data_IF_464769245034
#
_entry.id   IF_464769245034
#
_cell.length_a   1.000
_cell.length_b   1.000
_cell.length_c   1.000
_cell.angle_alpha   90.00
_cell.angle_beta   90.00
_cell.angle_gamma   90.00
#
_symmetry.space_group_name_H-M   'P 1'
#
loop_
_entity.id
_entity.type
_entity.pdbx_description
1 polymer ?
#
# COMPACT_ATOMS: atom_id res chain seq x y z
N UNK A 1 -19.85 -27.75 67.16
CA UNK A 1 -18.29 -28.47 67.03
C UNK A 1 -18.24 -27.72 65.57
N UNK A 2 -17.31 -27.22 65.32
CA UNK A 2 -16.73 -26.95 63.61
C UNK A 2 -17.57 -26.30 62.61
N UNK A 3 -17.13 -25.14 62.35
CA UNK A 3 -17.37 -24.77 60.92
C UNK A 3 -15.67 -25.10 60.06
N UNK A 4 -15.23 -25.38 58.86
CA UNK A 4 -14.92 -24.41 57.91
C UNK A 4 -15.22 -25.15 56.92
N UNK A 5 -15.68 -24.67 55.77
CA UNK A 5 -14.76 -23.05 54.65
C UNK A 5 -14.21 -23.63 53.66
N UNK A 6 -13.99 -23.34 52.26
CA UNK A 6 -13.20 -23.35 50.87
C UNK A 6 -14.42 -23.21 49.69
N UNK A 7 -14.26 -22.41 48.97
CA UNK A 7 -13.55 -21.68 48.11
C UNK A 7 -13.08 -22.62 46.77
N UNK A 8 -13.86 -22.80 45.95
CA UNK A 8 -13.44 -23.27 44.52
C UNK A 8 -12.78 -22.63 43.64
N UNK A 9 -11.99 -21.84 43.36
CA UNK A 9 -11.46 -20.93 42.72
C UNK A 9 -11.54 -21.40 41.35
N UNK A 10 -11.92 -20.76 40.38
CA UNK A 10 -12.22 -20.35 39.10
C UNK A 10 -10.42 -20.50 38.58
N UNK A 11 -10.48 -21.00 37.47
CA UNK A 11 -9.12 -21.82 36.59
C UNK A 11 -9.29 -21.45 35.40
N UNK A 12 -9.50 -20.38 34.90
CA UNK A 12 -9.77 -20.14 33.25
C UNK A 12 -8.73 -21.67 32.43
N UNK A 13 -9.42 -22.61 32.07
CA UNK A 13 -8.64 -23.38 31.23
C UNK A 13 -7.54 -22.52 29.92
N UNK A 14 -6.22 -22.80 30.33
CA UNK A 14 -5.03 -22.50 29.76
C UNK A 14 -5.25 -22.56 28.32
N UNK A 15 -5.44 -21.95 27.42
CA UNK A 15 -5.73 -22.44 25.59
C UNK A 15 -4.19 -23.37 25.48
N UNK A 16 -4.66 -24.81 24.66
CA UNK A 16 -3.77 -25.12 24.55
C UNK A 16 -2.96 -25.33 23.18
N UNK A 17 -2.15 -25.09 22.97
CA UNK A 17 -1.36 -25.27 21.47
C UNK A 17 -0.31 -26.01 21.55
N UNK A 18 -0.49 -26.51 20.32
CA UNK A 18 0.15 -28.52 19.92
C UNK A 18 1.40 -27.66 19.42
N UNK A 19 2.35 -28.38 18.99
CA UNK A 19 3.56 -28.33 18.15
C UNK A 19 3.47 -29.21 16.92
N UNK A 20 4.92 -29.65 16.62
CA UNK A 20 4.56 -30.74 15.37
C UNK A 20 3.78 -31.70 15.83
N UNK A 21 3.73 -32.47 15.09
CA UNK A 21 2.97 -33.97 15.72
C UNK A 21 3.35 -34.65 16.42
N UNK A 22 2.21 -34.52 17.78
CA UNK A 22 2.70 -35.06 19.04
C UNK A 22 3.42 -34.69 20.08
N UNK A 23 4.30 -33.77 19.82
CA UNK A 23 5.08 -32.62 20.68
C UNK A 23 4.24 -31.04 21.44
N UNK A 24 3.84 -31.82 22.51
CA UNK A 24 3.63 -30.35 23.74
C UNK A 24 4.38 -29.14 23.28
N UNK A 25 4.36 -28.43 23.24
CA UNK A 25 5.41 -26.68 23.58
C UNK A 25 5.55 -26.75 24.73
N UNK A 26 6.89 -26.78 25.12
CA UNK A 26 7.05 -25.95 26.47
C UNK A 26 6.24 -24.78 26.76
N UNK A 27 6.45 -24.91 28.15
CA UNK A 27 5.60 -22.87 28.31
C UNK A 27 7.37 -21.61 27.36
N UNK A 28 8.43 -22.91 27.72
CA UNK A 28 9.47 -21.31 26.73
C UNK A 28 9.51 -21.21 25.41
N UNK A 29 9.70 -22.75 24.59
CA UNK A 29 8.69 -22.66 23.69
C UNK A 29 7.44 -21.90 23.01
N UNK A 30 6.45 -21.57 23.93
CA UNK A 30 5.33 -21.16 23.40
C UNK A 30 5.86 -19.72 23.77
N UNK A 31 6.36 -18.83 25.00
CA UNK A 31 7.05 -17.76 25.21
C UNK A 31 8.08 -17.00 24.16
N UNK A 32 8.60 -17.97 23.42
CA UNK A 32 9.54 -17.54 22.50
C UNK A 32 8.67 -16.98 21.21
N UNK A 33 8.15 -18.40 21.12
CA UNK A 33 6.48 -18.19 19.72
C UNK A 33 5.87 -16.75 19.73
N UNK A 34 5.43 -16.46 20.57
CA UNK A 34 4.64 -15.18 21.20
C UNK A 34 5.37 -14.11 20.92
N UNK A 35 6.78 -13.87 21.54
CA UNK A 35 7.80 -12.77 21.34
C UNK A 35 8.02 -12.84 20.18
N UNK A 36 8.26 -13.81 19.20
CA UNK A 36 8.63 -13.77 17.82
C UNK A 36 8.08 -13.22 17.00
N UNK A 37 6.17 -13.31 17.25
CA UNK A 37 5.01 -12.92 16.50
C UNK A 37 5.12 -10.91 17.27
N UNK A 38 5.12 -11.42 18.13
CA UNK A 38 5.03 -9.60 18.57
C UNK A 38 6.12 -8.93 17.98
N UNK A 39 7.30 -9.30 18.08
CA UNK A 39 8.42 -8.66 17.38
C UNK A 39 8.15 -8.55 15.67
N UNK A 40 8.22 -9.44 15.43
CA UNK A 40 7.47 -9.05 13.75
C UNK A 40 6.38 -8.36 13.61
N UNK A 41 5.67 -8.60 14.10
CA UNK A 41 4.35 -7.52 14.15
C UNK A 41 4.78 -5.83 14.21
N UNK A 42 5.46 -6.01 15.32
CA UNK A 42 6.50 -4.25 15.34
C UNK A 42 7.24 -3.96 14.35
N UNK A 43 8.02 -5.03 13.95
CA UNK A 43 8.87 -4.62 12.61
C UNK A 43 7.99 -4.26 11.44
N UNK A 44 6.97 -5.02 10.85
CA UNK A 44 6.08 -4.83 10.42
C UNK A 44 5.26 -3.03 10.04
N UNK A 45 5.09 -2.83 11.52
CA UNK A 45 3.70 -2.21 11.68
C UNK A 45 5.63 -0.83 11.77
N UNK A 46 6.82 -0.80 12.02
CA UNK A 46 7.69 0.20 11.86
C UNK A 46 7.91 0.59 10.64
N UNK A 47 7.64 -0.93 9.76
CA UNK A 47 8.14 -0.92 8.62
C UNK A 47 7.25 0.17 7.56
N UNK A 48 5.94 -0.31 8.04
CA UNK A 48 4.51 0.61 7.46
C UNK A 48 4.74 1.93 7.58
N UNK A 49 5.21 2.34 8.88
CA UNK A 49 5.20 3.84 8.99
C UNK A 49 6.55 4.14 8.19
N UNK A 50 7.59 3.57 8.10
CA UNK A 50 8.72 4.26 7.71
C UNK A 50 8.03 4.38 5.96
N UNK A 51 7.46 4.10 5.70
CA UNK A 51 6.73 3.33 4.26
C UNK A 51 5.82 4.52 3.50
N UNK A 52 4.66 5.09 4.90
CA UNK A 52 3.95 6.40 5.03
C UNK A 52 4.93 7.71 4.87
N UNK A 53 5.77 7.71 6.02
CA UNK A 53 6.69 8.57 5.50
C UNK A 53 7.39 8.74 4.55
N UNK A 54 8.33 8.05 3.63
CA UNK A 54 8.70 8.13 2.40
C UNK A 54 7.48 8.50 1.61
N UNK A 55 6.41 7.87 1.27
CA UNK A 55 5.22 8.18 0.61
C UNK A 55 4.81 10.05 0.79
N UNK A 56 4.98 9.96 2.38
CA UNK A 56 3.85 11.30 2.50
C UNK A 56 5.33 12.58 1.59
N UNK A 57 6.56 12.24 1.94
CA UNK A 57 7.09 13.23 1.01
C UNK A 57 7.48 13.60 -0.44
N UNK A 58 7.60 11.87 -0.75
CA UNK A 58 7.12 11.57 -2.36
C UNK A 58 6.79 12.26 -2.93
N UNK A 59 4.77 12.12 -2.48
CA UNK A 59 3.78 12.87 -2.81
C UNK A 59 3.55 14.47 -2.66
N UNK A 60 4.59 15.10 -1.78
CA UNK A 60 4.75 16.93 -0.83
C UNK A 60 5.75 17.22 -2.52
N UNK A 61 7.08 16.22 -2.71
CA UNK A 61 7.08 16.36 -3.40
C UNK A 61 6.93 16.38 -5.28
N UNK A 62 5.62 15.95 -5.75
CA UNK A 62 4.84 15.62 -6.79
C UNK A 62 5.49 14.35 -7.48
N UNK A 63 6.36 13.36 -6.61
CA UNK A 63 6.51 12.16 -7.25
C UNK A 63 5.65 11.39 -7.80
N UNK A 64 4.35 11.36 -7.19
CA UNK A 64 3.31 10.29 -8.17
C UNK A 64 3.49 10.09 -9.23
N UNK A 65 3.58 8.60 -9.74
CA UNK A 65 3.98 7.96 -10.99
C UNK A 65 2.10 7.84 -11.51
N UNK A 66 1.76 8.66 -12.68
CA UNK A 66 0.82 7.65 -13.03
C UNK A 66 0.89 6.05 -13.71
N UNK A 67 1.30 6.05 -14.15
CA UNK A 67 2.00 4.56 -14.80
C UNK A 67 1.80 3.46 -13.45
N UNK A 68 1.93 3.64 -12.93
CA UNK A 68 1.99 3.06 -11.54
C UNK A 68 0.89 2.79 -10.92
N UNK A 69 -0.34 4.06 -11.21
CA UNK A 69 -1.53 3.92 -11.02
C UNK A 69 -2.07 3.09 -11.71
N UNK A 70 -1.69 3.12 -13.40
CA UNK A 70 -2.44 2.05 -14.21
C UNK A 70 -1.92 0.61 -13.91
N UNK A 71 -0.44 0.44 -13.67
CA UNK A 71 -0.50 -0.51 -13.66
C UNK A 71 -0.79 -1.16 -12.52
N UNK A 72 -1.18 -1.16 -11.15
CA UNK A 72 -1.74 -0.98 -9.70
C UNK A 72 -3.31 -1.62 -10.45
N UNK A 73 -4.02 -0.48 -10.98
CA UNK A 73 -5.37 -1.21 -10.87
C UNK A 73 -5.64 -2.12 -12.50
N UNK A 74 -4.89 -1.96 -13.15
CA UNK A 74 -4.72 -3.55 -13.91
C UNK A 74 -4.72 -4.85 -13.47
N UNK A 75 -3.13 -4.66 -12.56
CA UNK A 75 -3.14 -5.80 -11.88
C UNK A 75 -4.02 -6.30 -11.27
N UNK A 76 -4.75 -5.81 -10.54
CA UNK A 76 -6.30 -5.86 -9.78
C UNK A 76 -7.35 -6.09 -10.65
N UNK A 77 -7.41 -5.71 -11.94
CA UNK A 77 -8.83 -5.45 -12.88
C UNK A 77 -10.04 -4.56 -12.01
N UNK A 78 -9.10 -3.38 -11.44
CA UNK A 78 -9.97 -2.13 -11.12
C UNK A 78 -10.41 -1.73 -12.03
N UNK A 79 -11.49 -1.14 -12.59
CA UNK A 79 -11.86 -0.72 -13.78
C UNK A 79 -13.47 -0.13 -13.20
N UNK A 80 -13.52 1.07 -13.72
CA UNK A 80 -14.79 1.59 -13.68
C UNK A 80 -15.13 2.46 -12.65
N UNK A 81 -16.31 3.30 -12.54
CA UNK A 81 -16.49 4.27 -11.82
C UNK A 81 -16.26 4.10 -9.80
N UNK A 82 -16.75 3.02 -9.89
CA UNK A 82 -16.31 2.34 -8.41
C UNK A 82 -15.20 2.10 -7.80
N UNK A 83 -14.34 2.68 -8.88
CA UNK A 83 -12.75 2.90 -8.50
C UNK A 83 -12.63 4.56 -7.85
N UNK A 84 -12.98 5.17 -8.20
CA UNK A 84 -13.29 6.84 -7.83
C UNK A 84 -13.82 7.00 -6.63
N UNK A 85 -14.89 6.21 -6.36
CA UNK A 85 -15.92 5.85 -4.95
C UNK A 85 -14.89 5.71 -4.28
N UNK A 86 -14.37 4.46 -4.34
CA UNK A 86 -13.15 3.40 -3.20
C UNK A 86 -12.08 4.31 -3.21
N UNK A 87 -12.07 5.08 -3.83
CA UNK A 87 -10.71 6.17 -3.77
C UNK A 87 -10.93 7.98 -2.75
N UNK A 88 -12.49 7.61 -2.72
CA UNK A 88 -13.33 8.83 -1.93
C UNK A 88 -12.37 10.32 -3.26
N UNK A 89 -12.86 9.38 -4.79
CA UNK A 89 -12.79 10.96 -5.39
C UNK A 89 -14.09 10.75 -6.46
N UNK A 90 -14.49 12.04 -7.06
CA UNK A 90 -15.55 12.24 -8.09
C UNK A 90 -15.24 12.02 -9.32
N UNK A 91 -15.80 11.34 -10.06
CA UNK A 91 -15.50 10.57 -11.60
C UNK A 91 -15.39 11.72 -11.90
N UNK A 92 -14.40 12.23 -13.27
CA UNK A 92 -12.94 11.01 -13.70
C UNK A 92 -11.80 11.09 -13.01
N UNK A 93 -11.90 11.33 -11.64
CA UNK A 93 -10.54 11.91 -11.08
C UNK A 93 -9.34 10.61 -11.24
N UNK A 94 -9.78 9.18 -11.34
CA UNK A 94 -8.96 8.21 -11.05
C UNK A 94 -8.46 8.11 -12.86
N UNK A 95 -9.30 8.18 -13.90
CA UNK A 95 -8.77 8.54 -15.14
C UNK A 95 -7.69 9.64 -15.69
N UNK A 96 -7.83 10.90 -14.44
CA UNK A 96 -7.46 11.83 -14.78
C UNK A 96 -5.71 12.04 -13.65
N UNK A 97 -6.22 11.09 -12.87
CA UNK A 97 -4.72 10.35 -12.21
C UNK A 97 -3.39 9.82 -13.11
N UNK A 98 -4.14 8.71 -13.99
CA UNK A 98 -3.53 7.53 -14.51
C UNK A 98 -2.94 8.83 -15.88
N UNK A 99 -4.17 9.65 -16.53
CA UNK A 99 -3.55 10.60 -17.62
C UNK A 99 -2.69 11.57 -17.12
N UNK A 100 -2.30 11.95 -15.84
CA UNK A 100 -1.61 12.70 -14.93
C UNK A 100 -1.53 14.02 -15.06
N UNK A 101 -3.10 14.51 -15.66
CA UNK A 101 -3.97 15.70 -15.83
C UNK A 101 -4.55 16.33 -14.18
N UNK A 102 -4.94 15.21 -13.06
CA UNK A 102 -4.59 15.48 -12.08
C UNK A 102 -3.88 14.57 -10.92
N UNK A 103 -3.66 15.69 -9.86
CA UNK A 103 -2.76 15.49 -8.59
C UNK A 103 -3.24 14.30 -7.41
N UNK A 104 -3.42 13.39 -7.29
CA UNK A 104 -4.45 12.56 -5.86
C UNK A 104 -4.15 13.37 -4.70
N UNK A 105 -5.52 13.68 -3.75
CA UNK A 105 -4.51 14.21 -2.00
C UNK A 105 -3.97 12.88 -2.00
N UNK A 106 -3.21 13.04 -0.43
CA UNK A 106 -2.59 12.17 0.30
C UNK A 106 -3.68 10.91 0.76
N UNK A 107 -4.64 11.49 0.99
CA UNK A 107 -5.96 10.70 1.63
C UNK A 107 -5.86 9.26 0.75
N UNK A 108 -6.50 9.66 -0.73
CA UNK A 108 -6.86 9.10 -1.69
C UNK A 108 -6.13 8.07 -2.41
N UNK A 109 -4.46 8.92 -2.21
CA UNK A 109 -3.39 7.78 -2.65
C UNK A 109 -3.21 6.66 -1.58
N UNK A 110 -3.73 7.21 -0.40
CA UNK A 110 -3.96 5.86 0.80
C UNK A 110 -4.97 5.00 0.46
N UNK A 111 -6.14 5.64 -0.03
CA UNK A 111 -7.23 4.63 -0.26
C UNK A 111 -6.75 3.73 -1.49
N UNK A 112 -6.12 4.29 -2.95
CA UNK A 112 -5.45 3.68 -3.72
C UNK A 112 -4.82 2.22 -3.12
N UNK A 113 -3.65 2.59 -2.34
CA UNK A 113 -2.84 1.78 -1.69
C UNK A 113 -3.53 0.26 -1.16
N UNK A 114 -4.69 1.09 -0.32
CA UNK A 114 -5.89 -0.03 0.36
C UNK A 114 -6.43 -0.99 -1.00
N UNK A 115 -6.73 -0.45 -1.86
CA UNK A 115 -7.35 -1.04 -2.51
C UNK A 115 -6.73 -1.93 -3.57
N UNK A 116 -5.36 -1.42 -4.34
CA UNK A 116 -4.68 -2.21 -5.04
C UNK A 116 -3.96 -3.47 -4.20
N UNK A 117 -3.74 -3.41 -3.19
CA UNK A 117 -2.86 -3.91 -2.11
C UNK A 117 -0.91 -3.56 -2.15
N UNK A 118 -0.92 -2.54 -3.15
CA UNK A 118 0.32 -2.33 -3.22
C UNK A 118 0.47 -1.07 -2.20
N UNK A 119 2.36 -1.22 -1.19
CA UNK A 119 2.51 -0.17 -0.29
C UNK A 119 2.47 1.61 -1.07
N UNK A 120 2.16 1.98 -0.43
CA UNK A 120 1.66 3.49 -0.86
C UNK A 120 3.10 4.11 -0.87
N UNK A 121 4.50 3.79 -0.72
CA UNK A 121 5.43 4.45 -1.13
C UNK A 121 5.73 3.70 -2.40
N UNK A 122 5.26 2.67 -2.91
CA UNK A 122 5.34 2.68 -4.47
C UNK A 122 5.13 3.40 -5.37
N UNK A 123 3.64 4.02 -5.29
CA UNK A 123 3.57 5.04 -6.06
C UNK A 123 4.53 6.10 -6.24
N UNK A 124 5.32 6.39 -5.70
CA UNK A 124 6.15 7.60 -5.50
C UNK A 124 7.74 7.26 -5.69
N UNK A 125 7.97 6.06 -5.91
CA UNK A 125 9.32 5.39 -6.53
C UNK A 125 9.65 6.06 -7.32
N UNK A 126 10.91 6.54 -8.10
CA UNK A 126 11.24 7.28 -9.06
C UNK A 126 12.27 6.48 -9.93
N UNK A 127 11.47 5.44 -10.18
CA UNK A 127 12.10 4.37 -11.13
C UNK A 127 11.17 4.05 -12.62
N UNK A 128 12.20 4.05 -13.42
CA UNK A 128 11.61 4.39 -14.93
C UNK A 128 11.21 3.07 -15.17
N UNK A 129 9.84 2.53 -15.90
CA UNK A 129 8.84 1.30 -16.20
C UNK A 129 10.35 0.50 -17.69
N UNK A 130 10.21 -0.72 -17.50
CA UNK A 130 11.40 -1.41 -18.31
C UNK A 130 10.24 -0.87 -19.87
N UNK A 131 11.29 -0.63 -20.69
CA UNK A 131 10.43 -0.23 -21.66
C UNK A 131 10.42 -1.89 -22.55
N UNK A 132 9.19 -2.13 -22.47
CA UNK A 132 9.04 -3.50 -23.22
C UNK A 132 9.41 -3.63 -24.56
N UNK A 133 9.79 -2.60 -25.25
CA UNK A 133 10.34 -2.39 -26.89
C UNK A 133 11.60 -3.05 -26.71
N UNK A 134 12.34 -3.00 -25.87
CA UNK A 134 13.86 -3.73 -25.48
C UNK A 134 13.57 -4.89 -25.00
N UNK A 135 12.69 -5.89 -24.75
CA UNK A 135 12.11 -6.86 -24.53
C UNK A 135 11.62 -7.89 -25.26
N UNK A 136 11.97 -9.23 -25.18
CA UNK A 136 11.21 -10.36 -26.25
C UNK A 136 10.13 -10.12 -26.48
N UNK A 137 9.22 -9.75 -25.42
CA UNK A 137 7.49 -9.79 -25.19
C UNK A 137 7.28 -8.60 -26.37
N UNK A 138 7.86 -7.65 -27.17
CA UNK A 138 7.88 -7.22 -28.25
C UNK A 138 7.19 -7.81 -29.18
N UNK A 139 7.97 -8.62 -29.47
CA UNK A 139 7.96 -9.64 -30.40
C UNK A 139 7.04 -10.69 -30.54
N UNK A 140 6.57 -10.52 -29.03
CA UNK A 140 5.18 -12.04 -29.09
C UNK A 140 3.78 -11.05 -28.90
N UNK A 141 3.71 -9.50 -28.93
CA UNK A 141 2.81 -8.81 -28.92
C UNK A 141 2.27 -9.02 -30.92
N UNK A 142 1.28 -8.70 -30.84
CA UNK A 142 0.27 -8.83 -32.24
C UNK A 142 0.08 -7.51 -32.58
N UNK A 143 0.17 -7.44 -34.46
CA UNK A 143 -0.08 -5.93 -34.69
C UNK A 143 -0.55 -4.84 -34.03
N UNK A 144 -1.75 -5.48 -33.65
CA UNK A 144 -3.33 -4.38 -33.00
C UNK A 144 -2.69 -4.00 -31.93
N UNK A 145 -2.05 -4.30 -30.75
CA UNK A 145 -1.57 -4.59 -29.57
C UNK A 145 -0.27 -3.44 -29.53
N UNK A 146 0.65 -3.99 -30.83
CA UNK A 146 1.67 -2.61 -30.78
C UNK A 146 1.30 -1.35 -31.49
N UNK A 147 0.35 -1.62 -32.07
CA UNK A 147 -0.41 0.12 -32.66
C UNK A 147 -1.08 0.77 -31.49
N UNK A 148 -1.18 0.22 -30.54
CA UNK A 148 -2.07 0.44 -29.48
C UNK A 148 -1.14 0.99 -28.28
N UNK A 149 0.02 0.85 -28.66
CA UNK A 149 0.83 0.94 -27.39
C UNK A 149 0.81 2.42 -26.97
N UNK A 150 0.92 2.92 -25.79
CA UNK A 150 1.59 4.18 -25.31
C UNK A 150 2.81 3.77 -24.76
N UNK A 151 3.46 5.40 -24.61
CA UNK A 151 4.73 5.48 -23.72
C UNK A 151 3.69 5.29 -22.39
N UNK A 152 4.45 4.88 -21.33
CA UNK A 152 3.86 5.33 -19.68
C UNK A 152 4.16 6.62 -19.12
N UNK A 153 3.08 7.20 -18.75
CA UNK A 153 3.19 8.49 -18.40
C UNK A 153 3.73 8.58 -16.82
N UNK A 154 5.05 9.08 -16.73
CA UNK A 154 5.89 9.08 -15.76
C UNK A 154 5.83 10.06 -14.59
N UNK A 155 5.20 10.93 -15.35
CA UNK A 155 5.01 12.06 -13.81
C UNK A 155 3.16 12.59 -14.39
N UNK A 156 3.18 13.44 -13.06
CA UNK A 156 1.86 14.28 -13.50
C UNK A 156 2.34 15.63 -13.85
N UNK A 157 1.46 16.39 -14.38
CA UNK A 157 1.82 18.12 -14.82
C UNK A 157 2.09 18.64 -13.71
N UNK A 158 2.78 20.36 -13.86
CA UNK A 158 2.90 21.11 -12.75
C UNK A 158 1.70 21.43 -12.49
N UNK A 159 1.01 21.82 -13.35
CA UNK A 159 -0.58 22.06 -13.33
C UNK A 159 -1.55 21.46 -12.27
N UNK A 160 -1.34 20.46 -12.82
CA UNK A 160 -2.26 19.04 -11.50
C UNK A 160 -1.96 18.71 -10.51
N UNK A 161 -0.12 19.24 -10.41
CA UNK A 161 0.20 19.08 -8.80
C UNK A 161 0.33 20.21 -7.93
N UNK A 162 -0.22 21.42 -8.73
CA UNK A 162 0.06 22.49 -8.33
C UNK A 162 -1.84 23.25 -7.54
N UNK A 163 -2.28 22.22 -9.05
CA UNK A 163 -4.25 22.58 -8.01
C UNK A 163 -4.34 21.72 -6.70
N UNK A 164 -3.65 20.81 -6.46
CA UNK A 164 -3.78 19.95 -5.52
C UNK A 164 -3.62 20.61 -4.23
N UNK A 165 -4.60 20.40 -3.11
CA UNK A 165 -4.50 20.97 -1.42
C UNK A 165 -3.16 20.19 -1.08
N UNK A 166 -2.40 20.97 -0.09
CA UNK A 166 -1.04 20.29 0.69
C UNK A 166 0.05 19.73 0.24
N UNK A 167 0.42 20.26 -1.57
CA UNK A 167 1.73 20.03 -2.49
C UNK A 167 2.40 21.52 -2.68
N UNK A 168 1.04 22.50 -2.50
CA UNK A 168 1.74 24.17 -2.29
C UNK A 168 2.28 24.48 -1.29
N UNK A 169 1.98 23.89 0.01
CA UNK A 169 2.25 24.30 0.90
C UNK A 169 3.49 24.49 1.88
N UNK A 170 4.11 23.26 0.85
CA UNK A 170 5.50 22.65 1.38
C UNK A 170 6.33 23.61 0.88
N UNK A 171 6.30 23.73 -0.38
CA UNK A 171 7.12 24.67 -1.53
C UNK A 171 7.32 25.98 -0.73
N UNK A 172 6.28 26.48 -0.35
CA UNK A 172 6.57 28.02 0.29
C UNK A 172 7.00 28.17 1.50
N UNK A 173 7.20 26.72 2.12
CA UNK A 173 7.43 26.72 3.61
C UNK A 173 9.11 26.22 4.13
N UNK A 174 9.53 25.86 2.48
CA UNK A 174 11.04 25.13 2.71
C UNK A 174 11.78 25.25 1.50
N UNK A 175 11.69 25.99 0.99
CA UNK A 175 12.74 26.39 -0.34
C UNK A 175 12.98 28.28 -0.18
N UNK A 176 12.00 28.81 0.74
CA UNK A 176 12.76 30.25 0.71
C UNK A 176 12.96 30.34 2.52
#
# INVERSE_FOLDING_TARGET
MSAPGSAGSETGARQQFWGRAGHRLTENEQRRRRQARAYRRRQEQKSREKATEVARRGWELGLVAPWRITAALDSGRHEGPDVDIACGAEEPAVDEWEAGTRYPTFEQLTLLAELTGYGISWFVETDEPIDIRSTTMWGHMNKRAREQWKDPILVCSDDAIGACPGTADYLETHLF
#
